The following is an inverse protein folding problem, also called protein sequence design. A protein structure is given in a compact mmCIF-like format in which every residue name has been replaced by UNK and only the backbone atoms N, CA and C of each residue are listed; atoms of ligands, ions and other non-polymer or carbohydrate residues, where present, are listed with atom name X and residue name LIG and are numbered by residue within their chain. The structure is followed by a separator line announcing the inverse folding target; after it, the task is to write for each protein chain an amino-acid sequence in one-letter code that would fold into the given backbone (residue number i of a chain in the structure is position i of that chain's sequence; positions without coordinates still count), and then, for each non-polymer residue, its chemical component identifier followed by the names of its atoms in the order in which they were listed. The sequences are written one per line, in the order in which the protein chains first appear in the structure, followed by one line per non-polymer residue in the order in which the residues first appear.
data_IF_669912763041
#
_entry.id   IF_669912763041
#
_cell.length_a   1.000
_cell.length_b   1.000
_cell.length_c   1.000
_cell.angle_alpha   90.00
_cell.angle_beta   90.00
_cell.angle_gamma   90.00
#
_symmetry.space_group_name_H-M   'P 1'
#
loop_
_entity.id
_entity.type
_entity.pdbx_description
1 polymer ?
#
# COMPACT_ATOMS: atom_id res chain seq x y z
N UNK A 1 -20.18 19.33 -35.72
CA UNK A 1 -19.90 19.06 -34.61
C UNK A 1 -19.89 17.67 -34.72
N UNK A 2 -18.39 16.68 -34.57
CA UNK A 2 -18.23 15.40 -35.14
C UNK A 2 -18.50 14.64 -33.47
N UNK A 3 -19.41 13.77 -33.19
CA UNK A 3 -19.71 13.56 -31.65
C UNK A 3 -18.95 12.69 -31.08
N UNK A 4 -18.19 13.42 -29.66
CA UNK A 4 -17.26 12.75 -28.90
C UNK A 4 -18.11 12.21 -27.70
N UNK A 5 -17.71 11.01 -27.58
CA UNK A 5 -18.33 10.44 -26.22
C UNK A 5 -19.41 9.21 -26.88
N UNK A 6 -18.80 8.49 -27.78
CA UNK A 6 -19.49 6.86 -27.76
C UNK A 6 -18.44 5.90 -26.96
N UNK A 7 -19.54 5.38 -26.88
CA UNK A 7 -18.91 3.79 -26.16
C UNK A 7 -17.77 3.02 -26.61
N UNK A 8 -17.73 3.41 -28.36
CA UNK A 8 -16.81 2.46 -29.11
C UNK A 8 -15.49 3.47 -29.20
N UNK A 9 -15.81 4.80 -28.72
CA UNK A 9 -14.15 5.42 -28.83
C UNK A 9 -12.95 4.95 -27.52
N UNK A 10 -13.79 4.00 -27.31
CA UNK A 10 -12.95 3.93 -25.33
C UNK A 10 -12.83 2.32 -25.80
N UNK A 11 -13.82 1.68 -26.72
CA UNK A 11 -13.37 0.07 -26.76
C UNK A 11 -12.80 -0.14 -28.30
N UNK A 12 -11.45 0.19 -28.43
CA UNK A 12 -10.48 0.05 -28.80
C UNK A 12 -9.16 -0.45 -28.86
N UNK A 13 -8.76 -1.11 -30.11
CA UNK A 13 -6.90 -1.58 -29.54
C UNK A 13 -5.88 -1.09 -29.38
N UNK A 14 -6.31 0.48 -29.93
CA UNK A 14 -5.60 1.66 -29.42
C UNK A 14 -5.25 2.01 -27.83
N UNK A 15 -7.07 2.07 -27.12
CA UNK A 15 -6.83 2.37 -25.92
C UNK A 15 -6.26 1.26 -24.76
N UNK A 16 -6.91 0.12 -25.52
CA UNK A 16 -6.65 -1.50 -24.75
C UNK A 16 -4.89 -1.48 -24.70
N UNK A 17 -3.80 -0.87 -25.74
CA UNK A 17 -3.38 -1.24 -25.22
C UNK A 17 -1.92 0.09 -24.42
N UNK A 18 -2.56 1.15 -24.61
CA UNK A 18 -2.54 1.86 -23.15
C UNK A 18 -2.74 1.41 -21.80
N UNK A 19 -3.67 0.86 -21.85
CA UNK A 19 -4.00 0.28 -20.62
C UNK A 19 -2.62 -0.66 -20.15
N UNK A 20 -2.87 -1.52 -21.24
CA UNK A 20 -1.68 -2.71 -20.82
C UNK A 20 -0.23 -2.11 -20.94
N UNK A 21 -0.07 -1.38 -21.15
CA UNK A 21 1.81 -0.30 -20.87
C UNK A 21 0.94 -0.54 -19.39
N UNK A 22 0.52 0.36 -18.93
CA UNK A 22 0.47 0.76 -17.58
C UNK A 22 0.24 -0.05 -16.18
N UNK A 23 -0.20 -1.76 -16.89
CA UNK A 23 -0.37 -2.82 -16.04
C UNK A 23 1.36 -2.99 -15.87
N UNK A 24 1.40 -4.19 -14.94
CA UNK A 24 3.25 -4.39 -14.62
C UNK A 24 2.97 -5.85 -15.20
N UNK A 25 3.95 -5.95 -15.34
CA UNK A 25 4.76 -7.51 -16.71
C UNK A 25 4.02 -8.54 -16.49
N UNK A 26 4.21 -8.98 -14.91
CA UNK A 26 3.00 -9.88 -14.77
C UNK A 26 1.58 -9.92 -14.85
N UNK A 27 1.19 -8.81 -14.37
CA UNK A 27 -0.80 -8.84 -15.06
C UNK A 27 -0.53 -8.94 -16.38
N UNK A 28 0.77 -8.28 -17.02
CA UNK A 28 -0.24 -8.43 -19.05
C UNK A 28 -0.11 -10.21 -19.10
N UNK A 29 1.14 -10.56 -18.44
CA UNK A 29 1.07 -11.96 -18.93
C UNK A 29 0.46 -12.68 -18.20
N UNK A 30 -0.54 -12.81 -17.32
CA UNK A 30 -1.84 -13.39 -16.95
C UNK A 30 -3.14 -12.78 -17.56
N UNK A 31 -3.44 -11.80 -17.88
CA UNK A 31 -3.94 -11.34 -19.18
C UNK A 31 -4.11 -12.14 -20.44
N UNK A 32 -2.92 -11.78 -21.04
CA UNK A 32 -2.81 -12.52 -22.67
C UNK A 32 -3.45 -14.49 -22.22
N UNK A 33 -2.46 -14.95 -20.99
CA UNK A 33 -3.20 -16.47 -20.93
C UNK A 33 -4.81 -16.57 -20.79
N UNK A 34 -5.24 -15.37 -20.31
CA UNK A 34 -7.13 -15.31 -19.85
C UNK A 34 -7.95 -15.32 -21.15
N UNK A 35 -7.22 -14.48 -22.26
CA UNK A 35 -7.60 -14.51 -23.71
C UNK A 35 -7.12 -15.49 -24.70
N UNK A 36 -6.26 -16.17 -24.36
CA UNK A 36 -6.05 -17.57 -25.00
C UNK A 36 -6.73 -18.52 -24.70
N UNK A 37 -7.03 -18.79 -23.44
CA UNK A 37 -7.26 -19.72 -22.70
C UNK A 37 -9.11 -19.83 -23.24
N UNK A 38 -9.88 -18.28 -22.93
CA UNK A 38 -11.63 -18.10 -23.49
C UNK A 38 -11.39 -18.09 -24.99
N UNK A 39 -10.22 -17.75 -26.07
CA UNK A 39 -10.77 -18.15 -27.14
C UNK A 39 -11.56 -16.28 -27.79
N UNK A 40 -11.63 -15.13 -26.59
CA UNK A 40 -11.83 -13.66 -26.56
C UNK A 40 -10.94 -13.23 -27.17
N UNK A 41 -11.33 -11.84 -28.21
CA UNK A 41 -10.88 -11.01 -28.74
C UNK A 41 -10.73 -9.71 -27.01
N UNK A 42 -9.53 -8.86 -27.16
CA UNK A 42 -9.15 -8.40 -26.28
C UNK A 42 -10.48 -7.03 -26.44
N UNK A 43 -11.35 -6.79 -25.49
CA UNK A 43 -11.84 -5.73 -24.98
C UNK A 43 -11.93 -4.70 -23.81
N UNK A 44 -12.11 -3.98 -23.53
CA UNK A 44 -12.01 -2.63 -22.57
C UNK A 44 -12.88 -3.32 -21.03
N UNK A 45 -14.25 -3.80 -21.70
CA UNK A 45 -15.25 -4.56 -20.59
C UNK A 45 -14.57 -5.86 -20.33
N UNK A 46 -14.05 -6.36 -21.15
CA UNK A 46 -13.78 -7.95 -20.55
C UNK A 46 -11.80 -7.67 -19.70
N UNK A 47 -11.30 -6.64 -20.26
CA UNK A 47 -10.15 -6.14 -18.97
C UNK A 47 -10.42 -6.03 -17.42
N UNK A 48 -11.56 -4.62 -17.46
CA UNK A 48 -12.00 -4.52 -16.43
C UNK A 48 -12.60 -5.55 -15.32
N UNK A 49 -13.60 -6.41 -16.31
CA UNK A 49 -14.08 -7.47 -15.27
C UNK A 49 -13.06 -8.37 -15.19
N UNK A 50 -12.08 -8.49 -15.74
CA UNK A 50 -10.58 -9.67 -15.42
C UNK A 50 -9.90 -8.98 -14.03
N UNK A 51 -9.71 -7.39 -14.08
CA UNK A 51 -9.22 -6.84 -13.43
C UNK A 51 -10.03 -7.10 -12.02
N UNK A 52 -10.77 -7.00 -11.74
CA UNK A 52 -11.65 -6.58 -10.77
C UNK A 52 -11.72 -8.07 -10.01
N UNK A 53 -11.40 -9.11 -10.95
CA UNK A 53 -11.48 -10.76 -10.48
C UNK A 53 -10.26 -10.65 -10.00
N UNK A 54 -9.23 -10.69 -10.56
CA UNK A 54 -7.57 -10.50 -10.41
C UNK A 54 -7.74 -10.06 -8.99
N UNK A 55 -8.10 -8.62 -8.69
CA UNK A 55 -8.07 -7.85 -7.02
C UNK A 55 -8.97 -8.63 -6.16
N UNK A 56 -9.79 -9.13 -6.42
CA UNK A 56 -10.51 -10.27 -5.50
C UNK A 56 -10.07 -11.08 -5.21
N UNK A 57 -9.35 -12.11 -6.10
CA UNK A 57 -8.69 -13.20 -5.98
C UNK A 57 -7.17 -12.82 -5.02
N UNK A 58 -6.77 -12.04 -5.53
CA UNK A 58 -5.60 -11.17 -4.28
C UNK A 58 -6.00 -11.28 -3.06
N UNK A 59 -6.88 -10.21 -3.20
CA UNK A 59 -7.24 -10.00 -1.73
C UNK A 59 -7.87 -10.92 -0.72
N UNK A 60 -8.38 -12.20 -1.62
CA UNK A 60 -8.86 -13.20 -0.75
C UNK A 60 -7.16 -14.30 -0.13
N UNK A 61 -6.26 -14.29 -1.31
CA UNK A 61 -5.13 -14.87 -0.93
C UNK A 61 -4.39 -14.71 -0.20
N UNK A 62 -4.43 -13.27 -0.30
CA UNK A 62 -3.71 -12.32 0.69
C UNK A 62 -4.52 -12.45 2.41
N UNK A 63 -5.92 -12.69 2.33
CA UNK A 63 -6.53 -12.34 3.77
C UNK A 63 -5.98 -12.85 5.04
N UNK A 64 -5.53 -12.38 6.05
CA UNK A 64 -5.19 -13.23 7.16
C UNK A 64 -6.16 -14.63 7.59
N UNK A 65 -5.65 -15.26 7.65
CA UNK A 65 -6.04 -16.70 8.04
C UNK A 65 -6.48 -16.82 9.68
N UNK A 66 -7.62 -16.16 9.39
CA UNK A 66 -8.19 -16.77 11.35
C UNK A 66 -8.26 -17.51 11.91
N UNK A 67 -7.43 -18.21 12.64
CA UNK A 67 -7.38 -19.61 13.07
C UNK A 67 -7.13 -19.63 14.65
N UNK A 68 -8.27 -19.90 15.33
CA UNK A 68 -8.72 -19.78 16.46
C UNK A 68 -8.36 -21.15 17.10
N UNK A 69 -7.14 -21.03 17.63
CA UNK A 69 -5.99 -22.01 18.09
C UNK A 69 -5.30 -23.12 16.94
N UNK A 70 -4.13 -22.79 16.71
CA UNK A 70 -2.51 -23.76 17.21
C UNK A 70 -2.21 -23.35 16.70
N UNK A 71 -1.14 -22.97 17.80
CA UNK A 71 0.31 -23.64 17.78
C UNK A 71 1.42 -22.72 16.56
N UNK A 72 1.35 -21.51 16.67
CA UNK A 72 2.61 -20.42 16.74
C UNK A 72 3.26 -20.89 17.62
N UNK A 73 4.31 -21.80 17.51
CA UNK A 73 5.57 -22.15 17.90
C UNK A 73 6.46 -20.62 18.05
N UNK A 74 6.05 -19.79 19.29
CA UNK A 74 7.15 -18.37 19.33
C UNK A 74 8.45 -18.91 19.70
N UNK A 75 9.56 -19.50 19.22
CA UNK A 75 10.73 -18.99 18.93
C UNK A 75 10.61 -17.39 20.24
N UNK A 76 10.94 -18.01 21.55
CA UNK A 76 11.16 -17.11 22.67
C UNK A 76 12.71 -15.94 22.47
N UNK A 77 12.10 -15.13 21.82
CA UNK A 77 12.99 -13.96 21.46
C UNK A 77 13.17 -13.42 23.09
N UNK A 78 13.93 -13.10 23.28
CA UNK A 78 14.67 -12.87 25.35
C UNK A 78 14.23 -11.10 24.89
N UNK A 79 13.30 -11.33 26.08
CA UNK A 79 12.96 -9.91 26.68
C UNK A 79 13.50 -8.50 26.28
N UNK A 80 12.67 -7.85 25.27
CA UNK A 80 12.05 -6.22 24.73
C UNK A 80 10.89 -6.13 25.00
N UNK A 81 10.01 -5.90 25.43
CA UNK A 81 9.07 -5.14 25.42
C UNK A 81 8.44 -4.08 24.30
N UNK A 82 7.73 -4.40 23.43
CA UNK A 82 7.14 -4.00 22.25
C UNK A 82 7.45 -2.51 22.72
N UNK A 83 8.15 -1.79 21.69
CA UNK A 83 8.20 -0.17 21.90
C UNK A 83 6.70 0.43 21.84
N UNK A 84 7.25 1.59 22.89
CA UNK A 84 5.61 2.43 22.57
C UNK A 84 5.43 3.04 21.90
N UNK A 85 3.82 3.01 21.28
CA UNK A 85 3.35 3.18 20.19
C UNK A 85 3.39 5.16 20.18
N UNK A 86 3.97 5.85 20.93
CA UNK A 86 4.29 7.08 21.42
C UNK A 86 5.14 7.12 21.87
N UNK A 87 6.58 7.95 21.01
CA UNK A 87 7.72 8.15 21.54
C UNK A 87 7.98 9.64 22.99
N UNK A 88 7.07 9.96 22.79
CA UNK A 88 7.08 11.24 23.45
C UNK A 88 6.58 10.76 24.74
N UNK A 89 5.25 10.00 25.26
CA UNK A 89 4.53 9.82 26.27
C UNK A 89 4.98 8.74 26.84
N UNK A 90 6.23 7.98 26.18
CA UNK A 90 6.53 6.95 26.85
C UNK A 90 5.36 5.57 27.37
N UNK A 91 4.34 5.53 26.54
CA UNK A 91 2.80 4.78 26.73
C UNK A 91 2.62 4.22 25.34
N UNK A 92 1.96 3.42 25.52
CA UNK A 92 1.16 2.75 24.05
C UNK A 92 -0.04 2.96 24.19
N UNK A 93 -0.90 4.16 24.13
CA UNK A 93 -2.46 4.46 24.53
C UNK A 93 -2.56 4.99 23.09
N UNK A 94 -1.80 5.47 22.32
CA UNK A 94 -1.73 6.33 21.28
C UNK A 94 -0.66 6.82 20.25
N UNK A 95 -0.78 6.89 19.36
CA UNK A 95 0.32 7.21 18.10
C UNK A 95 0.86 8.87 18.50
N UNK A 96 2.01 8.72 17.88
CA UNK A 96 2.52 10.41 17.56
C UNK A 96 1.03 11.49 16.48
N UNK A 97 1.08 10.86 16.18
CA UNK A 97 -0.22 11.97 15.33
C UNK A 97 -1.41 12.33 16.31
N UNK A 98 -1.30 11.59 16.83
CA UNK A 98 -2.36 11.74 17.99
C UNK A 98 -2.28 12.53 19.71
N UNK A 99 -0.46 12.40 19.48
CA UNK A 99 -0.41 12.66 21.29
C UNK A 99 -0.72 14.35 21.01
N UNK A 100 -1.25 15.01 21.94
CA UNK A 100 -1.51 16.05 22.48
C UNK A 100 -0.43 16.67 22.63
N UNK A 101 0.31 16.55 23.81
CA UNK A 101 1.75 17.08 23.59
C UNK A 101 2.30 17.67 22.59
N UNK A 102 2.28 16.18 21.56
CA UNK A 102 3.11 16.93 20.15
C UNK A 102 2.16 18.05 19.54
N UNK A 103 0.94 17.86 19.32
CA UNK A 103 -0.04 19.06 18.93
C UNK A 103 -0.08 20.43 19.32
N UNK A 104 0.51 20.56 20.39
CA UNK A 104 0.76 21.52 21.84
C UNK A 104 2.15 22.38 21.32
N UNK A 105 2.82 21.60 20.91
CA UNK A 105 3.94 21.80 20.87
C UNK A 105 4.22 22.88 19.43
N UNK A 106 5.43 23.60 19.40
CA UNK A 106 5.45 24.87 18.14
C UNK A 106 6.15 23.57 16.97
N UNK A 107 5.67 24.42 15.80
CA UNK A 107 6.58 23.52 14.72
C UNK A 107 7.77 23.62 14.73
N UNK A 108 8.55 24.35 15.23
CA UNK A 108 10.15 24.08 15.56
C UNK A 108 10.72 23.26 16.31
N UNK A 109 9.52 23.37 17.43
CA UNK A 109 10.40 22.14 18.83
C UNK A 109 9.84 20.73 18.00
N UNK A 110 8.43 20.77 17.32
CA UNK A 110 8.23 19.60 16.45
C UNK A 110 9.47 18.95 15.77
N UNK A 111 9.66 19.61 14.68
CA UNK A 111 11.18 19.20 13.95
C UNK A 111 12.03 19.13 14.88
N UNK A 112 12.82 20.00 15.72
CA UNK A 112 13.92 19.42 16.87
C UNK A 112 13.21 18.06 17.22
N UNK A 113 12.44 18.09 17.83
CA UNK A 113 12.09 16.43 18.69
C UNK A 113 11.77 15.28 17.62
N UNK A 114 11.56 15.31 16.69
CA UNK A 114 11.48 14.41 15.54
C UNK A 114 12.85 13.89 15.35
N UNK A 115 13.46 15.06 15.16
CA UNK A 115 15.17 14.48 14.87
C UNK A 115 15.71 14.28 16.13
N UNK A 116 15.82 14.75 17.21
CA UNK A 116 16.27 13.94 18.75
C UNK A 116 16.12 12.66 18.69
N UNK A 117 14.57 12.47 18.26
CA UNK A 117 14.00 10.91 18.68
C UNK A 117 14.26 10.18 17.31
N UNK A 118 15.25 10.50 16.09
CA UNK A 118 15.56 9.89 14.62
C UNK A 118 14.15 9.26 14.29
N UNK A 119 12.61 10.16 14.23
CA UNK A 119 11.83 9.46 13.99
C UNK A 119 12.09 10.26 12.08
N UNK A 120 10.91 9.64 11.55
CA UNK A 120 11.07 10.49 10.23
C UNK A 120 9.92 11.69 10.09
N UNK A 121 9.90 13.14 9.23
CA UNK A 121 9.08 13.99 9.37
C UNK A 121 7.82 13.69 9.02
N UNK A 122 7.78 12.90 7.96
CA UNK A 122 6.53 12.13 7.40
C UNK A 122 5.75 11.36 7.65
N UNK A 123 6.38 10.59 8.32
CA UNK A 123 5.56 9.54 9.03
C UNK A 123 5.58 9.31 10.22
N UNK A 124 5.85 10.26 10.86
CA UNK A 124 6.52 9.74 12.73
C UNK A 124 7.15 8.57 13.09
N UNK A 125 7.46 7.86 12.87
CA UNK A 125 7.94 6.33 13.05
C UNK A 125 9.30 6.78 13.29
N UNK A 126 10.04 6.10 14.25
CA UNK A 126 11.30 6.00 14.61
C UNK A 126 11.97 5.18 12.96
N UNK A 127 13.46 5.59 13.38
CA UNK A 127 13.99 4.77 12.18
C UNK A 127 14.47 3.48 12.64
N UNK A 128 14.31 2.50 11.58
CA UNK A 128 14.55 1.08 11.74
C UNK A 128 15.17 0.56 10.59
N UNK A 129 14.90 -0.89 10.72
CA UNK A 129 15.63 -1.68 9.41
C UNK A 129 15.02 -1.41 7.91
N UNK A 130 13.54 -0.94 8.79
CA UNK A 130 12.50 -0.87 7.97
C UNK A 130 12.12 0.46 7.06
N UNK A 131 12.96 1.49 7.71
CA UNK A 131 12.76 2.66 7.50
C UNK A 131 13.64 3.77 7.66
N UNK A 132 14.65 3.79 6.32
CA UNK A 132 15.74 4.94 6.24
C UNK A 132 15.50 6.52 6.10
N UNK A 133 16.12 7.19 6.71
CA UNK A 133 15.90 8.44 6.52
C UNK A 133 16.03 9.04 5.63
N UNK A 134 15.95 8.40 4.12
CA UNK A 134 16.95 8.95 3.25
C UNK A 134 15.77 9.90 2.66
N UNK A 135 15.71 11.56 3.05
CA UNK A 135 15.00 12.09 1.99
C UNK A 135 15.31 13.68 2.60
N UNK A 136 15.89 14.29 3.13
CA UNK A 136 16.20 15.84 3.43
C UNK A 136 16.96 16.32 2.99
N UNK A 137 17.25 16.47 2.08
CA UNK A 137 18.42 17.62 1.38
C UNK A 137 17.74 19.09 2.35
N UNK A 138 18.54 19.77 3.26
CA UNK A 138 18.36 21.21 2.79
C UNK A 138 17.94 22.22 2.28
#
# INVERSE_FOLDING_TARGET
MKGVGKPHDMDNNHMLSLIEQKMCVEDRKIWARELERNERPASLQGLIAWMETEMKSRMRATAPLRNPSQGSRYVNQLSGGKPPKCWICDNSTHWVDQCEKFKSMSPEDRLKTVRENHACFSCLKKAGRDHTPQSIKL
#
